data_IF_866051521009
#
_entry.id   IF_866051521009
#
_cell.length_a   1.000
_cell.length_b   1.000
_cell.length_c   1.000
_cell.angle_alpha   90.00
_cell.angle_beta   90.00
_cell.angle_gamma   90.00
#
_symmetry.space_group_name_H-M   'P 1'
#
loop_
_entity.id
_entity.type
_entity.pdbx_description
1 polymer ?
#
# COMPACT_ATOMS: atom_id res chain seq x y z
N UNK A 1 2.30 6.34 9.82
CA UNK A 1 1.86 5.11 10.24
C UNK A 1 0.36 6.07 10.71
N UNK A 2 -0.01 6.97 10.99
CA UNK A 2 -0.32 7.65 12.11
C UNK A 2 -1.70 7.90 11.18
N UNK A 3 -1.59 7.70 9.62
CA UNK A 3 -2.61 8.19 8.63
C UNK A 3 -3.67 7.04 8.46
N UNK A 4 -3.37 5.61 9.34
CA UNK A 4 -4.44 4.71 9.19
C UNK A 4 -4.90 4.52 10.56
N UNK A 5 -6.52 4.22 10.33
CA UNK A 5 -7.57 3.49 11.16
C UNK A 5 -7.11 1.95 11.75
N UNK A 6 -5.91 1.54 12.40
CA UNK A 6 -4.93 0.68 13.08
C UNK A 6 -6.33 -0.29 13.73
N UNK A 7 -6.97 0.35 14.40
CA UNK A 7 -8.30 -0.25 15.39
C UNK A 7 -9.03 -0.99 13.95
N UNK A 8 -9.70 0.05 13.65
CA UNK A 8 -10.97 -0.05 12.49
C UNK A 8 -10.14 -1.95 11.61
N UNK A 9 -8.75 -1.66 11.14
CA UNK A 9 -8.11 -2.55 10.34
C UNK A 9 -8.55 -4.02 11.28
N UNK A 10 -7.91 -3.90 12.50
CA UNK A 10 -7.70 -4.86 13.51
C UNK A 10 -9.49 -5.32 13.90
N UNK A 11 -10.23 -4.96 14.17
CA UNK A 11 -11.73 -5.03 14.23
C UNK A 11 -12.42 -6.13 13.09
N UNK A 12 -12.14 -5.64 11.61
CA UNK A 12 -12.54 -6.41 10.92
C UNK A 12 -11.61 -7.62 10.53
N UNK A 13 -10.17 -7.05 10.96
CA UNK A 13 -9.70 -8.77 10.75
C UNK A 13 -9.86 -9.88 12.08
N UNK A 14 -10.38 -9.49 13.02
CA UNK A 14 -10.93 -10.21 14.36
C UNK A 14 -12.22 -10.68 13.91
N UNK A 15 -12.73 -10.12 13.16
CA UNK A 15 -14.52 -10.86 12.39
C UNK A 15 -14.49 -11.39 11.84
N UNK A 16 -13.08 -11.28 11.31
CA UNK A 16 -13.58 -12.08 9.50
C UNK A 16 -12.59 -13.77 10.53
N UNK A 17 -11.31 -13.65 11.48
CA UNK A 17 -11.32 -15.13 11.99
C UNK A 17 -11.62 -15.66 13.18
N UNK A 18 -13.05 -14.52 13.29
CA UNK A 18 -14.42 -15.19 14.41
C UNK A 18 -15.17 -16.26 13.49
N UNK A 19 -14.98 -15.67 12.02
CA UNK A 19 -16.01 -16.59 11.08
C UNK A 19 -17.11 -15.74 11.35
N UNK A 20 -17.10 -14.46 11.51
CA UNK A 20 -18.43 -14.14 11.18
C UNK A 20 -18.69 -14.33 9.61
N UNK A 21 -19.99 -13.97 8.98
CA UNK A 21 -21.06 -14.74 7.68
C UNK A 21 -20.48 -13.21 6.80
N UNK A 22 -20.35 -12.07 7.37
CA UNK A 22 -20.17 -10.93 7.19
C UNK A 22 -20.00 -9.56 7.38
N UNK A 23 -18.32 -9.55 6.80
CA UNK A 23 -17.73 -8.28 7.40
C UNK A 23 -17.50 -7.26 6.26
N UNK A 24 -17.54 -6.09 6.99
CA UNK A 24 -17.50 -4.61 5.82
C UNK A 24 -16.29 -4.37 6.10
N UNK A 25 -15.61 -3.68 4.75
CA UNK A 25 -14.23 -2.70 4.64
C UNK A 25 -14.22 -1.60 3.60
N UNK A 26 -14.17 -0.34 4.60
CA UNK A 26 -14.26 0.67 4.33
C UNK A 26 -13.53 0.75 3.23
N UNK A 27 -14.12 1.74 1.55
CA UNK A 27 -13.33 1.73 -0.07
C UNK A 27 -12.89 2.91 0.09
N UNK A 28 -11.30 3.15 -0.46
CA UNK A 28 -10.37 3.95 -0.75
C UNK A 28 -10.50 4.61 -2.34
N UNK A 29 -10.85 5.88 -2.93
CA UNK A 29 -10.78 6.02 -3.66
C UNK A 29 -9.97 6.77 -4.55
N UNK A 30 -8.56 6.40 -5.45
CA UNK A 30 -7.54 7.26 -5.81
C UNK A 30 -8.11 8.36 -6.85
N UNK A 31 -9.54 8.49 -7.25
CA UNK A 31 -10.14 9.58 -8.00
C UNK A 31 -10.19 10.87 -7.06
N UNK A 32 -10.95 10.99 -6.07
CA UNK A 32 -11.01 11.73 -4.96
C UNK A 32 -9.85 11.77 -4.01
N UNK A 33 -9.25 10.82 -3.57
CA UNK A 33 -8.42 10.80 -2.71
C UNK A 33 -8.58 10.81 -1.32
N UNK A 34 -9.82 9.49 -1.26
CA UNK A 34 -10.35 9.83 -0.19
C UNK A 34 -11.30 8.65 0.32
N UNK A 35 -11.78 8.63 1.41
CA UNK A 35 -12.34 7.65 1.77
C UNK A 35 -13.78 7.90 1.46
N UNK A 36 -14.85 6.33 0.42
CA UNK A 36 -15.44 6.75 -0.20
C UNK A 36 -17.26 6.43 1.70
N UNK A 37 -17.69 7.63 1.88
CA UNK A 37 -18.91 7.19 2.85
C UNK A 37 -19.57 6.49 3.12
N UNK A 38 -20.00 6.13 1.94
CA UNK A 38 -21.38 5.35 1.60
C UNK A 38 -21.00 4.04 0.72
N UNK A 39 -19.80 3.70 0.39
CA UNK A 39 -19.04 2.41 -0.52
C UNK A 39 -18.89 1.76 0.54
N UNK A 40 -19.07 0.30 0.95
CA UNK A 40 -18.37 -0.35 1.59
C UNK A 40 -18.17 -1.96 0.35
N UNK A 41 -16.85 -2.58 0.66
CA UNK A 41 -16.92 -3.97 0.41
C UNK A 41 -17.23 -5.16 1.04
N UNK A 42 -18.29 -6.20 1.46
CA UNK A 42 -18.60 -6.91 1.98
C UNK A 42 -17.78 -8.46 1.94
N UNK A 43 -17.07 -9.05 2.70
CA UNK A 43 -16.22 -9.84 3.35
C UNK A 43 -17.49 -11.33 3.13
N UNK A 44 -17.50 -12.25 2.47
CA UNK A 44 -18.53 -13.53 2.90
C UNK A 44 -17.35 -14.39 3.04
N UNK A 45 -17.34 -15.00 4.89
CA UNK A 45 -15.90 -16.50 4.63
C UNK A 45 -15.20 -16.50 3.57
N UNK A 46 -14.26 -15.44 3.15
CA UNK A 46 -13.76 -16.41 2.04
C UNK A 46 -12.87 -17.69 2.82
N UNK A 47 -12.64 -18.60 2.11
CA UNK A 47 -11.26 -19.12 2.04
C UNK A 47 -9.80 -19.21 2.10
N UNK A 48 -9.92 -17.82 1.40
CA UNK A 48 -8.56 -17.06 1.53
C UNK A 48 -8.94 -15.82 1.62
N UNK A 49 -8.67 -15.04 2.79
CA UNK A 49 -8.33 -12.90 2.71
C UNK A 49 -7.03 -12.94 2.07
N UNK A 50 -6.83 -12.05 0.73
CA UNK A 50 -5.57 -11.57 0.83
C UNK A 50 -6.12 -10.19 1.62
N UNK A 51 -4.86 -9.79 2.27
CA UNK A 51 -4.86 -8.30 2.60
C UNK A 51 -3.53 -8.02 2.20
N UNK A 52 -3.71 -6.63 1.32
CA UNK A 52 -2.97 -5.67 0.60
C UNK A 52 -2.62 -4.43 1.24
N UNK A 53 -1.36 -3.88 1.37
CA UNK A 53 -1.04 -2.65 1.98
C UNK A 53 0.16 -1.85 2.87
N UNK A 54 0.46 -0.80 2.82
CA UNK A 54 1.97 -0.58 2.91
C UNK A 54 2.74 -1.43 4.41
N UNK A 55 1.56 -0.78 5.57
CA UNK A 55 1.52 -1.02 6.75
C UNK A 55 1.48 -2.33 7.54
N UNK A 56 0.68 -3.42 6.39
CA UNK A 56 0.39 -5.04 6.88
C UNK A 56 1.06 -5.11 8.43
N UNK A 57 2.38 -5.30 7.82
CA UNK A 57 3.66 -6.10 8.59
C UNK A 57 4.35 -5.11 9.94
N UNK A 58 3.66 -3.51 9.94
CA UNK A 58 4.11 -2.64 10.95
C UNK A 58 4.03 -3.33 12.53
N UNK A 59 4.92 -2.82 13.22
CA UNK A 59 4.76 -2.69 14.90
C UNK A 59 4.66 -1.72 15.51
N UNK A 60 4.08 -1.15 16.39
CA UNK A 60 4.04 -0.43 17.49
C UNK A 60 4.72 -0.80 18.79
N UNK A 61 5.52 -0.11 19.25
CA UNK A 61 6.44 -0.68 20.29
C UNK A 61 5.88 -0.62 21.74
N UNK A 62 4.28 -0.42 21.53
CA UNK A 62 3.33 0.43 22.65
C UNK A 62 2.25 -0.74 22.43
N UNK A 63 1.86 -1.64 21.51
CA UNK A 63 0.94 -2.30 20.80
C UNK A 63 1.12 -3.87 21.68
N UNK A 64 0.18 -4.21 22.19
CA UNK A 64 -0.28 -5.50 22.81
C UNK A 64 -0.62 -6.29 21.37
N UNK A 65 -0.84 -5.71 20.19
CA UNK A 65 -1.25 -6.47 19.37
C UNK A 65 -1.36 -6.25 17.89
N UNK A 66 -1.16 -6.98 16.50
CA UNK A 66 -0.27 -6.25 15.58
C UNK A 66 -1.79 -6.95 14.40
N UNK A 67 -1.62 -6.38 13.41
CA UNK A 67 -2.06 -6.54 12.03
C UNK A 67 -1.62 -8.51 11.77
N UNK A 68 -0.21 -8.22 11.69
CA UNK A 68 1.05 -9.67 11.52
C UNK A 68 -0.09 -10.43 12.27
N UNK A 69 -0.62 -10.35 13.65
CA UNK A 69 -0.70 -11.55 13.93
C UNK A 69 -1.82 -12.39 13.47
N UNK A 70 -2.83 -11.92 12.62
CA UNK A 70 -3.80 -12.56 11.93
C UNK A 70 -3.05 -13.05 10.99
N UNK A 71 -1.99 -13.06 10.06
CA UNK A 71 -1.72 -13.55 9.21
C UNK A 71 -1.10 -14.90 9.05
N UNK A 72 -1.33 -16.21 8.16
CA UNK A 72 -1.51 -17.29 8.08
C UNK A 72 0.01 -17.77 7.16
N UNK A 73 0.24 -16.37 6.09
CA UNK A 73 1.35 -16.08 5.39
C UNK A 73 1.01 -14.68 5.11
N UNK A 74 2.86 -14.17 5.00
CA UNK A 74 3.28 -13.26 4.54
C UNK A 74 3.58 -12.93 3.45
N UNK A 75 3.99 -11.60 2.36
CA UNK A 75 4.87 -11.65 1.48
C UNK A 75 5.03 -10.12 1.37
N UNK A 76 6.32 -9.76 1.24
CA UNK A 76 6.94 -8.32 1.05
C UNK A 76 7.34 -8.30 -0.25
N UNK A 77 6.72 -7.46 -1.10
CA UNK A 77 7.54 -7.37 -2.54
C UNK A 77 8.32 -6.07 -2.06
N UNK A 78 9.99 -6.38 -2.60
CA UNK A 78 11.15 -5.75 -2.30
C UNK A 78 11.54 -5.09 -3.76
N UNK A 79 12.48 -3.87 -3.84
CA UNK A 79 13.36 -3.61 -4.82
C UNK A 79 13.96 -2.38 -4.98
N UNK A 80 15.09 -2.11 -5.06
CA UNK A 80 16.20 -1.33 -4.28
C UNK A 80 15.22 0.03 -4.68
N UNK A 81 15.78 1.30 -3.55
CA UNK A 81 15.03 2.21 -3.18
C UNK A 81 15.28 3.03 -4.86
N UNK A 82 15.92 3.52 -5.95
CA UNK A 82 16.20 4.29 -7.11
C UNK A 82 15.11 3.35 -8.17
N UNK A 83 14.97 2.43 -7.64
CA UNK A 83 13.88 1.43 -8.91
C UNK A 83 12.86 1.65 -8.43
N UNK A 84 12.49 1.91 -6.89
CA UNK A 84 11.00 1.92 -6.79
C UNK A 84 10.66 3.71 -7.20
N UNK A 85 11.51 4.48 -6.87
CA UNK A 85 11.70 5.67 -7.32
C UNK A 85 10.45 6.07 -8.91
N UNK A 86 11.87 5.34 -9.67
CA UNK A 86 11.58 5.33 -11.16
C UNK A 86 10.07 5.04 -11.66
N UNK A 87 9.84 3.66 -10.96
CA UNK A 87 8.22 3.14 -10.77
C UNK A 87 7.33 4.32 -10.13
N UNK A 88 7.57 4.95 -9.34
CA UNK A 88 6.39 5.83 -9.22
C UNK A 88 6.81 6.97 -9.77
N UNK A 89 7.62 7.22 -10.34
CA UNK A 89 7.62 8.95 -11.85
C UNK A 89 6.70 8.19 -12.65
N UNK A 90 7.06 6.88 -13.13
CA UNK A 90 6.39 6.47 -14.22
C UNK A 90 4.74 6.53 -14.21
N UNK A 91 4.47 5.83 -13.20
CA UNK A 91 3.28 6.07 -12.63
C UNK A 91 2.69 6.93 -12.92
N UNK A 92 2.89 7.94 -11.97
CA UNK A 92 2.49 9.56 -11.77
C UNK A 92 2.25 10.40 -13.75
N UNK A 93 3.20 9.90 -14.57
CA UNK A 93 2.90 10.32 -15.77
C UNK A 93 2.06 9.09 -16.21
N UNK A 94 1.72 8.25 -15.86
CA UNK A 94 0.78 7.85 -16.48
C UNK A 94 -0.35 7.88 -16.03
N UNK A 95 -0.47 8.24 -14.70
CA UNK A 95 -2.00 8.51 -14.28
C UNK A 95 -2.12 10.74 -14.66
N UNK A 96 -1.19 11.18 -14.82
CA UNK A 96 -1.29 12.44 -15.64
C UNK A 96 -1.84 12.32 -16.71
N UNK A 97 -1.60 11.23 -17.85
CA UNK A 97 -2.35 11.21 -19.09
C UNK A 97 -3.48 10.69 -19.32
N UNK A 98 -4.04 10.05 -18.05
CA UNK A 98 -5.43 9.38 -17.39
C UNK A 98 -6.41 10.07 -16.70
N UNK A 99 -5.95 9.54 -15.76
CA UNK A 99 -6.99 10.09 -14.54
C UNK A 99 -6.90 11.61 -14.11
N UNK A 100 -6.14 11.63 -13.77
CA UNK A 100 -6.03 13.04 -13.78
C UNK A 100 -6.20 14.29 -15.03
N UNK A 101 -6.84 13.75 -16.11
CA UNK A 101 -7.61 15.06 -16.56
C UNK A 101 -8.99 14.48 -16.34
N UNK A 102 -9.51 14.03 -15.50
CA UNK A 102 -10.86 13.90 -15.02
C UNK A 102 -11.47 14.96 -14.44
N UNK A 103 -12.25 15.88 -15.06
CA UNK A 103 -12.44 16.95 -14.12
C UNK A 103 -12.91 16.99 -12.18
N UNK A 104 -13.66 15.82 -12.23
CA UNK A 104 -13.38 14.76 -10.99
C UNK A 104 -12.52 14.61 -9.98
N UNK A 105 -10.98 14.50 -10.51
CA UNK A 105 -10.11 13.76 -10.09
C UNK A 105 -9.50 15.12 -9.29
N UNK A 106 -9.58 14.85 -7.84
CA UNK A 106 -8.35 15.53 -6.82
C UNK A 106 -7.13 15.99 -7.61
N UNK A 107 -6.31 15.63 -8.39
CA UNK A 107 -5.18 15.85 -8.66
C UNK A 107 -5.19 16.38 -10.34
N UNK A 108 -6.72 16.77 -10.54
CA UNK A 108 -6.59 17.45 -12.09
C UNK A 108 -6.12 18.92 -12.37
N UNK A 109 -5.51 19.45 -10.90
CA UNK A 109 -4.44 20.46 -10.86
C UNK A 109 -3.08 20.23 -11.57
N UNK A 110 -2.42 18.52 -11.72
CA UNK A 110 -1.37 18.20 -12.04
C UNK A 110 -1.25 18.16 -13.60
N UNK A 111 -2.58 17.86 -14.09
CA UNK A 111 -3.16 17.62 -15.58
C UNK A 111 -2.12 18.25 -16.56
N UNK A 112 -1.84 19.99 -16.10
CA UNK A 112 -1.84 21.23 -17.03
C UNK A 112 -0.05 21.10 -16.82
N UNK A 113 0.67 20.50 -16.13
CA UNK A 113 1.94 20.73 -16.08
C UNK A 113 2.66 19.92 -16.92
N UNK A 114 3.73 20.71 -17.42
CA UNK A 114 5.16 20.05 -18.51
C UNK A 114 5.69 18.97 -17.91
N UNK A 115 5.94 17.93 -18.55
CA UNK A 115 6.85 16.67 -17.91
C UNK A 115 7.64 16.85 -17.36
N UNK A 116 8.57 18.05 -17.45
CA UNK A 116 9.73 18.32 -16.72
C UNK A 116 9.10 18.63 -15.31
N UNK A 117 8.46 19.73 -15.07
CA UNK A 117 7.32 20.12 -13.99
C UNK A 117 6.69 19.06 -13.25
N UNK A 118 6.28 18.25 -13.78
CA UNK A 118 5.69 17.06 -13.06
C UNK A 118 6.83 16.02 -12.75
N UNK A 119 7.75 15.84 -13.45
CA UNK A 119 8.71 15.17 -13.14
C UNK A 119 9.30 15.74 -11.92
N UNK A 120 9.65 17.17 -11.65
CA UNK A 120 10.55 17.38 -10.66
C UNK A 120 9.18 17.37 -9.44
N UNK A 121 8.11 17.43 -9.55
CA UNK A 121 7.31 17.42 -8.62
C UNK A 121 7.16 16.02 -7.70
N UNK A 122 7.14 14.89 -8.58
CA UNK A 122 7.15 13.23 -8.27
C UNK A 122 8.51 13.27 -7.90
N UNK A 123 9.22 13.68 -8.01
CA UNK A 123 10.45 13.26 -7.54
C UNK A 123 10.31 14.06 -5.84
N UNK A 124 10.12 15.64 -5.96
CA UNK A 124 9.50 16.02 -4.76
C UNK A 124 8.61 15.31 -3.70
N UNK A 125 7.95 14.55 -4.23
CA UNK A 125 6.74 13.87 -3.49
C UNK A 125 7.14 12.52 -3.35
N UNK A 126 7.85 11.94 -4.05
CA UNK A 126 9.00 10.72 -3.61
C UNK A 126 10.03 10.98 -2.40
N UNK A 127 10.73 12.18 -2.36
CA UNK A 127 11.69 12.45 -1.52
C UNK A 127 10.89 12.76 -0.28
N UNK A 128 10.20 13.68 -0.16
CA UNK A 128 9.46 14.38 1.19
C UNK A 128 8.38 13.27 1.41
N UNK A 129 7.76 12.10 1.20
CA UNK A 129 6.74 11.48 1.32
C UNK A 129 6.96 10.22 1.72
N UNK A 130 7.17 9.30 0.00
CA UNK A 130 6.73 8.14 -0.15
C UNK A 130 8.68 7.51 0.32
N UNK A 131 9.29 7.96 -0.13
CA UNK A 131 10.65 7.40 0.01
C UNK A 131 11.30 7.44 1.07
N UNK A 132 10.82 8.83 1.99
CA UNK A 132 10.49 8.80 3.80
C UNK A 132 10.04 7.86 4.26
N UNK A 133 8.55 7.25 3.69
CA UNK A 133 7.81 6.04 4.41
C UNK A 133 8.36 4.61 4.44
N UNK A 134 9.09 4.76 2.89
CA UNK A 134 9.73 3.58 2.90
C UNK A 134 11.04 2.98 3.69
N UNK A 135 11.94 4.26 3.69
CA UNK A 135 12.94 4.43 5.04
C UNK A 135 12.93 3.84 6.20
N UNK A 136 12.00 4.76 6.91
CA UNK A 136 11.52 5.27 7.90
C UNK A 136 10.29 3.54 8.71
N UNK A 137 9.25 3.40 7.63
CA UNK A 137 8.35 2.40 8.23
C UNK A 137 8.08 1.03 7.53
N UNK A 138 8.35 1.07 6.36
CA UNK A 138 7.74 0.12 5.81
C UNK A 138 9.44 -0.98 5.39
N UNK A 139 10.29 -0.64 5.12
CA UNK A 139 11.74 -1.50 4.59
C UNK A 139 11.75 -2.53 6.06
N UNK A 140 11.86 -1.24 7.31
CA UNK A 140 12.29 -2.21 8.21
C UNK A 140 11.96 -3.69 8.88
N UNK A 141 10.26 -3.45 8.13
CA UNK A 141 9.35 -4.84 8.56
C UNK A 141 9.81 -5.86 7.14
N UNK A 142 10.51 -5.69 6.48
CA UNK A 142 11.13 -6.58 5.29
C UNK A 142 11.59 -7.84 6.36
N UNK A 143 12.24 -7.59 6.91
CA UNK A 143 12.72 -9.17 7.92
C UNK A 143 11.22 -10.19 8.39
N UNK A 144 10.23 -9.52 8.84
CA UNK A 144 9.04 -10.14 9.52
C UNK A 144 8.27 -11.00 7.89
N UNK A 145 8.87 -10.55 7.21
CA UNK A 145 7.93 -11.47 6.17
C UNK A 145 8.22 -12.78 6.00
N UNK A 146 7.04 -14.01 5.99
CA UNK A 146 7.28 -15.33 5.25
C UNK A 146 8.22 -15.34 4.37
N UNK A 147 7.47 -14.66 3.09
CA UNK A 147 8.34 -15.02 1.93
C UNK A 147 8.55 -12.91 1.64
N UNK A 148 10.15 -13.01 0.86
CA UNK A 148 10.30 -12.09 0.22
C UNK A 148 10.64 -12.28 -1.01
N UNK A 149 10.14 -11.15 -2.04
CA UNK A 149 9.91 -11.25 -3.65
C UNK A 149 11.27 -9.92 -3.82
N UNK A 150 12.19 -10.41 -4.62
CA UNK A 150 12.99 -9.29 -4.97
C UNK A 150 12.71 -9.16 -6.60
N UNK A 151 12.66 -7.84 -7.11
CA UNK A 151 12.31 -7.20 -8.33
C UNK A 151 13.20 -6.26 -8.88
N UNK A 152 13.59 -6.94 -10.06
CA UNK A 152 14.71 -5.72 -10.90
C UNK A 152 13.36 -5.13 -11.60
N UNK A 153 14.78 -3.86 -12.07
CA UNK A 153 13.94 -2.58 -12.80
C UNK A 153 13.37 -2.35 -13.73
N UNK A 154 13.20 -3.81 -14.37
CA UNK A 154 11.98 -4.41 -15.02
C UNK A 154 10.64 -5.00 -14.71
N UNK A 155 10.96 -4.75 -13.57
CA UNK A 155 9.22 -5.03 -12.80
C UNK A 155 9.24 -7.41 -12.79
N UNK A 156 10.31 -7.71 -13.32
CA UNK A 156 11.30 -8.86 -13.20
C UNK A 156 10.99 -9.20 -11.68
N UNK A 157 10.86 -10.77 -11.47
CA UNK A 157 11.52 -11.94 -10.12
C UNK A 157 12.65 -11.77 -10.40
N UNK A 158 13.88 -11.39 -9.89
CA UNK A 158 14.63 -11.31 -9.47
C UNK A 158 15.27 -12.83 -8.86
N UNK A 159 15.01 -12.67 -7.27
CA UNK A 159 15.00 -13.52 -6.12
C UNK A 159 13.70 -14.32 -5.47
N UNK A 160 13.65 -15.00 -4.61
CA UNK A 160 12.64 -15.45 -3.75
C UNK A 160 13.09 -15.91 -2.60
N UNK A 161 13.24 -15.45 -1.49
CA UNK A 161 13.57 -15.79 0.00
C UNK A 161 12.48 -16.61 0.92
N UNK A 162 12.34 -17.34 0.64
CA UNK A 162 11.12 -18.07 2.00
C UNK A 162 12.33 -18.40 3.28
N UNK A 163 11.25 -18.01 4.40
CA UNK A 163 11.69 -18.25 5.85
C UNK A 163 11.65 -19.54 5.87
N UNK A 164 12.84 -20.20 6.66
CA UNK A 164 12.49 -21.61 6.71
C UNK A 164 11.87 -21.59 8.24
N UNK A 165 10.88 -22.62 8.15
CA UNK A 165 10.17 -23.28 9.36
C UNK A 165 11.12 -23.79 10.44
#
# INVERSE_FOLDING_TARGET
PESYDTRRLLDFLRAVKSGETEVEAPVYSHVIYDVLPDAREVVHQPDILILEGLNVLQIDSHATEFVSDYFDFSIYLDAQEPVIESWFVERFHALRRTVFQDPQSFFRHFADLSDEQASALAHQIWESINGRNLRENIAPTKGRASLVIEKGADHRVTDVFLRKL
#
